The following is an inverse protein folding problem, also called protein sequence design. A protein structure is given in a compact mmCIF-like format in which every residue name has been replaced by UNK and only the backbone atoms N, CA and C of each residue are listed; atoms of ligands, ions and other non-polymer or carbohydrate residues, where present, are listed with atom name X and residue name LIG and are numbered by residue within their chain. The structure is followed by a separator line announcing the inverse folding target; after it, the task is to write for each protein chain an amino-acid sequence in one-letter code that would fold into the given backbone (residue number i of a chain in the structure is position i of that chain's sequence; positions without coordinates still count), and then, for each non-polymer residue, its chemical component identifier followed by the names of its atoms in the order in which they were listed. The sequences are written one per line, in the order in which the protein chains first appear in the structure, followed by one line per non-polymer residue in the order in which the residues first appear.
data_IF_268664646285
#
_entry.id   IF_268664646285
#
_cell.length_a   1.000
_cell.length_b   1.000
_cell.length_c   1.000
_cell.angle_alpha   90.00
_cell.angle_beta   90.00
_cell.angle_gamma   90.00
#
_symmetry.space_group_name_H-M   'P 1'
#
loop_
_entity.id
_entity.type
_entity.pdbx_description
1 polymer ?
#
# COMPACT_ATOMS: atom_id res chain seq x y z
N UNK A 1 37.83 -16.88 -14.71
CA UNK A 1 36.98 -15.94 -14.15
C UNK A 1 34.97 -16.18 -15.13
N UNK A 2 34.33 -16.93 -14.76
CA UNK A 2 33.13 -17.26 -15.71
C UNK A 2 32.18 -17.18 -14.03
N UNK A 3 31.82 -16.68 -13.61
CA UNK A 3 30.61 -17.15 -13.31
C UNK A 3 29.93 -15.34 -12.17
N UNK A 4 30.68 -14.03 -12.25
CA UNK A 4 30.82 -13.28 -11.45
C UNK A 4 29.78 -12.23 -12.39
N UNK A 5 29.79 -12.24 -13.57
CA UNK A 5 28.67 -11.56 -14.12
C UNK A 5 27.06 -11.93 -14.52
N UNK A 6 27.07 -13.00 -14.26
CA UNK A 6 25.62 -13.54 -14.19
C UNK A 6 24.53 -13.35 -12.73
N UNK A 7 25.16 -12.54 -12.28
CA UNK A 7 23.98 -11.85 -11.02
C UNK A 7 24.26 -10.62 -10.70
N UNK A 8 24.68 -9.57 -12.56
CA UNK A 8 23.65 -8.53 -12.04
C UNK A 8 22.40 -8.31 -11.82
N UNK A 9 22.00 -8.97 -10.23
CA UNK A 9 20.93 -8.68 -9.90
C UNK A 9 19.93 -7.71 -10.92
N UNK A 10 18.85 -7.84 -11.83
CA UNK A 10 18.01 -7.16 -12.19
C UNK A 10 16.98 -7.08 -11.05
N UNK A 11 17.77 -5.27 -10.40
CA UNK A 11 16.66 -4.98 -9.86
C UNK A 11 15.04 -4.49 -9.53
N UNK A 12 14.19 -5.57 -9.31
CA UNK A 12 13.21 -5.34 -9.40
C UNK A 12 12.82 -3.81 -9.55
N UNK A 13 12.56 -2.85 -10.38
CA UNK A 13 11.59 -1.38 -10.59
C UNK A 13 10.81 -1.49 -9.57
N UNK A 14 10.75 -0.90 -8.65
CA UNK A 14 9.44 -1.04 -7.49
C UNK A 14 8.47 0.37 -8.64
N UNK A 15 9.35 1.36 -8.87
CA UNK A 15 8.12 2.39 -9.56
C UNK A 15 7.71 1.88 -10.64
N UNK A 16 7.72 0.77 -11.35
CA UNK A 16 7.27 0.60 -12.75
C UNK A 16 6.39 -0.25 -12.41
N UNK A 17 6.00 -0.89 -11.31
CA UNK A 17 5.01 -2.04 -10.93
C UNK A 17 3.76 -1.51 -11.09
N UNK A 18 2.46 -1.86 -11.94
CA UNK A 18 1.37 -1.67 -11.83
C UNK A 18 1.68 -1.07 -13.86
N UNK A 19 -0.19 -1.56 -14.52
CA UNK A 19 -0.15 -1.50 -15.54
C UNK A 19 -1.47 -0.54 -15.92
N UNK A 20 -2.24 0.94 -16.71
CA UNK A 20 -3.14 0.83 -17.50
C UNK A 20 -3.82 -0.24 -17.42
N UNK A 21 -5.64 -0.45 -17.21
CA UNK A 21 -5.95 -0.99 -18.12
C UNK A 21 -7.61 -0.79 -18.70
N UNK A 22 -8.19 -0.89 -19.34
CA UNK A 22 -9.56 -0.80 -19.94
C UNK A 22 -10.32 -0.63 -19.26
N UNK A 23 -11.45 0.01 -19.19
CA UNK A 23 -12.82 0.63 -18.34
C UNK A 23 -13.51 -1.07 -18.30
N UNK A 24 -13.59 -1.64 -19.40
CA UNK A 24 -13.80 -3.29 -20.18
C UNK A 24 -13.82 -4.19 -18.97
N UNK A 25 -11.95 -4.14 -18.84
CA UNK A 25 -11.56 -4.92 -17.93
C UNK A 25 -11.53 -4.79 -16.78
N UNK A 26 -11.14 -3.60 -16.06
CA UNK A 26 -11.84 -3.50 -14.82
C UNK A 26 -13.23 -3.88 -14.37
N UNK A 27 -14.17 -3.19 -15.28
CA UNK A 27 -15.45 -4.24 -14.72
C UNK A 27 -15.47 -5.64 -14.92
N UNK A 28 -14.87 -6.47 -15.68
CA UNK A 28 -14.91 -7.50 -15.83
C UNK A 28 -14.21 -8.47 -14.62
N UNK A 29 -12.92 -7.59 -14.01
CA UNK A 29 -12.35 -8.17 -12.92
C UNK A 29 -13.21 -8.52 -11.83
N UNK A 30 -13.72 -7.14 -11.32
CA UNK A 30 -14.78 -6.44 -10.45
C UNK A 30 -16.19 -7.33 -10.20
N UNK A 31 -16.86 -7.43 -11.22
CA UNK A 31 -17.66 -8.71 -11.37
C UNK A 31 -17.44 -9.63 -11.27
N UNK A 32 -16.57 -10.35 -11.57
CA UNK A 32 -15.60 -11.62 -11.43
C UNK A 32 -15.39 -12.22 -10.00
N UNK A 33 -14.97 -11.14 -9.21
CA UNK A 33 -14.74 -11.16 -8.11
C UNK A 33 -15.97 -10.95 -7.28
N UNK A 34 -16.39 -10.16 -7.29
CA UNK A 34 -17.99 -10.22 -7.11
C UNK A 34 -19.00 -11.38 -7.07
N UNK A 35 -18.60 -12.15 -7.78
CA UNK A 35 -19.57 -13.27 -8.30
C UNK A 35 -18.65 -14.57 -7.24
N UNK A 36 -17.48 -14.71 -6.81
CA UNK A 36 -16.85 -15.17 -6.20
C UNK A 36 -16.59 -15.24 -4.42
N UNK A 37 -17.03 -13.97 -4.05
CA UNK A 37 -16.55 -13.68 -3.01
C UNK A 37 -17.18 -14.43 -1.69
N UNK A 38 -17.08 -14.51 -0.82
CA UNK A 38 -17.58 -15.31 0.32
C UNK A 38 -18.34 -13.94 0.90
N UNK A 39 -19.53 -14.83 1.44
CA UNK A 39 -20.12 -14.16 2.66
C UNK A 39 -19.33 -13.31 3.71
N UNK A 40 -19.18 -12.25 3.59
CA UNK A 40 -18.65 -11.02 4.53
C UNK A 40 -17.40 -10.62 3.82
N UNK A 41 -16.82 -11.32 2.86
CA UNK A 41 -15.95 -10.57 2.07
C UNK A 41 -15.95 -9.05 1.32
N UNK A 42 -14.66 -8.12 1.71
CA UNK A 42 -14.76 -6.60 1.49
C UNK A 42 -14.87 -6.68 -0.58
N UNK A 43 -16.08 -5.83 -0.75
CA UNK A 43 -15.92 -5.71 -1.87
C UNK A 43 -14.98 -4.71 -2.55
N UNK A 44 -14.04 -4.19 -1.85
CA UNK A 44 -13.21 -2.65 -1.86
C UNK A 44 -12.89 -2.51 -1.22
N UNK A 45 -11.90 -1.51 -1.14
CA UNK A 45 -11.67 0.07 0.06
C UNK A 45 -11.66 1.32 -0.65
N UNK A 46 -11.89 2.52 0.27
CA UNK A 46 -11.39 3.67 -0.06
C UNK A 46 -10.24 4.34 0.54
N UNK A 47 -9.66 4.98 -0.33
CA UNK A 47 -8.36 5.74 0.29
C UNK A 47 -8.93 7.40 0.29
N UNK A 48 -8.65 8.26 1.28
CA UNK A 48 -8.59 9.15 1.24
C UNK A 48 -7.51 9.86 0.46
N UNK A 49 -7.61 11.16 -0.60
CA UNK A 49 -6.56 11.64 -1.44
C UNK A 49 -5.26 12.28 -0.27
N UNK A 50 -5.90 12.65 0.54
CA UNK A 50 -4.48 13.07 1.73
C UNK A 50 -3.85 12.20 2.52
N UNK A 51 -4.13 11.02 2.78
CA UNK A 51 -3.74 9.41 2.99
C UNK A 51 -2.50 9.23 1.62
N UNK A 52 -3.07 9.02 0.81
CA UNK A 52 -2.22 8.92 -0.16
C UNK A 52 -1.18 9.99 -0.37
N UNK A 53 -1.29 10.91 -0.33
CA UNK A 53 -0.47 12.26 -0.33
C UNK A 53 0.38 12.17 0.39
N UNK A 54 0.23 11.73 1.97
CA UNK A 54 0.88 11.62 3.01
C UNK A 54 2.23 10.42 2.87
N UNK A 55 1.70 9.46 2.36
CA UNK A 55 2.44 8.37 2.20
C UNK A 55 3.42 8.33 1.08
N UNK A 56 2.91 9.47 -0.03
CA UNK A 56 4.08 9.54 -0.96
C UNK A 56 4.49 10.44 -0.81
N UNK A 57 4.85 11.63 0.46
CA UNK A 57 5.45 12.43 0.70
C UNK A 57 6.92 11.99 1.44
N UNK A 58 6.44 10.42 1.61
CA UNK A 58 7.75 10.06 2.99
C UNK A 58 9.00 10.11 1.86
N UNK A 59 9.81 10.50 2.07
CA UNK A 59 11.23 10.49 1.58
C UNK A 59 11.87 9.18 1.26
N UNK A 60 12.23 9.02 0.04
CA UNK A 60 12.89 7.74 -0.93
C UNK A 60 11.39 6.62 -1.49
N UNK A 61 10.44 7.28 -0.95
CA UNK A 61 9.26 6.66 -1.41
C UNK A 61 9.11 6.54 -3.06
N UNK A 62 8.85 5.07 -3.79
CA UNK A 62 8.90 4.81 -4.77
C UNK A 62 7.18 4.60 -5.42
N UNK A 63 6.43 3.98 -4.19
CA UNK A 63 5.36 3.43 -4.38
C UNK A 63 4.21 2.76 -2.96
N UNK A 64 3.23 2.63 -3.21
CA UNK A 64 2.76 1.71 -1.81
C UNK A 64 2.44 0.21 -1.85
N UNK A 65 2.49 -0.21 -0.82
CA UNK A 65 2.06 -1.19 -0.79
C UNK A 65 0.88 -1.89 0.25
N UNK A 66 0.43 -2.57 -0.06
CA UNK A 66 -1.34 -2.56 0.88
C UNK A 66 -1.17 -4.37 1.78
N UNK A 67 -1.31 -4.20 2.57
CA UNK A 67 -1.29 -5.36 3.11
C UNK A 67 -2.90 -5.98 3.90
N UNK A 68 -3.08 -6.72 4.46
CA UNK A 68 -4.50 -7.79 4.89
C UNK A 68 -4.00 -7.44 6.29
N UNK A 69 -4.65 -6.83 7.16
CA UNK A 69 -4.84 -6.72 8.90
C UNK A 69 -6.60 -6.76 9.01
N UNK A 70 -6.27 -7.68 10.33
CA UNK A 70 -7.47 -7.94 11.48
C UNK A 70 -7.58 -6.64 12.18
N UNK A 71 -8.55 -5.62 12.39
CA UNK A 71 -8.63 -4.68 13.34
C UNK A 71 -8.81 -5.16 14.67
N UNK A 72 -9.04 -4.05 15.80
CA UNK A 72 -9.74 -4.87 17.17
C UNK A 72 -10.83 -5.41 17.29
N UNK A 73 -11.62 -5.19 16.23
CA UNK A 73 -13.21 -5.67 16.44
C UNK A 73 -13.14 -7.03 15.55
N UNK A 74 -11.92 -7.61 14.86
CA UNK A 74 -11.85 -8.84 14.63
C UNK A 74 -12.16 -9.03 13.03
N UNK A 75 -12.19 -7.65 12.34
CA UNK A 75 -12.82 -7.40 11.05
C UNK A 75 -11.68 -7.40 10.01
N UNK A 76 -11.51 -7.85 9.25
CA UNK A 76 -10.65 -7.09 7.76
C UNK A 76 -10.49 -6.23 7.36
N UNK A 77 -9.01 -5.53 7.44
CA UNK A 77 -8.86 -4.05 6.96
C UNK A 77 -7.41 -4.18 6.13
N UNK A 78 -7.51 -3.10 5.32
CA UNK A 78 -6.29 -2.91 4.81
C UNK A 78 -5.19 -2.08 5.80
N UNK A 79 -4.19 -2.46 5.83
CA UNK A 79 -2.89 -1.53 6.13
C UNK A 79 -1.94 -1.02 5.17
N UNK A 80 -1.85 0.41 4.76
CA UNK A 80 -1.13 0.74 3.79
C UNK A 80 0.53 1.47 4.15
N UNK A 81 1.07 1.43 3.41
CA UNK A 81 2.69 1.92 3.42
C UNK A 81 2.86 2.13 2.65
N UNK A 82 4.21 3.24 2.48
CA UNK A 82 5.13 3.71 1.66
C UNK A 82 6.41 2.36 1.20
N UNK A 83 6.33 2.20 0.30
CA UNK A 83 8.16 1.65 0.06
C UNK A 83 9.28 1.89 -0.75
N UNK A 84 10.51 1.83 -0.65
CA UNK A 84 11.41 2.62 -1.33
C UNK A 84 11.97 1.96 -2.64
N UNK A 85 13.15 2.40 -2.81
CA UNK A 85 13.46 1.64 -4.29
C UNK A 85 14.48 0.28 -4.42
N UNK A 86 14.22 0.00 -3.02
CA UNK A 86 14.66 -1.41 -2.52
C UNK A 86 13.83 -2.31 -2.64
N UNK A 87 11.90 -2.23 -2.26
CA UNK A 87 11.15 -2.96 -1.77
C UNK A 87 10.64 -2.31 -0.49
N UNK A 88 12.06 -2.33 0.02
CA UNK A 88 11.86 -2.37 2.25
C UNK A 88 10.52 -1.27 2.19
N UNK A 89 9.55 -1.44 3.20
CA UNK A 89 8.62 -0.47 3.72
C UNK A 89 9.11 0.67 4.41
N UNK A 90 8.36 1.29 4.20
CA UNK A 90 8.61 3.20 4.95
C UNK A 90 8.36 3.13 5.90
N UNK A 91 8.45 1.99 7.20
CA UNK A 91 7.74 2.28 8.31
C UNK A 91 8.71 3.14 9.50
N UNK A 92 8.40 3.98 8.98
CA UNK A 92 9.13 5.33 9.84
C UNK A 92 7.93 6.25 10.62
N UNK A 93 8.38 6.09 12.19
CA UNK A 93 8.06 7.29 12.86
C UNK A 93 9.25 7.98 13.66
N UNK A 94 9.17 9.38 13.05
CA UNK A 94 9.99 10.50 13.67
C UNK A 94 9.62 11.65 12.85
N UNK A 95 9.22 12.94 14.09
CA UNK A 95 9.00 14.47 14.11
C UNK A 95 10.19 14.70 14.59
N UNK A 96 10.44 15.88 14.53
CA UNK A 96 11.23 16.79 15.22
C UNK A 96 10.83 18.43 15.78
N UNK A 97 10.40 18.75 16.85
CA UNK A 97 9.06 19.91 17.28
C UNK A 97 10.45 20.36 18.02
N UNK A 98 10.31 22.11 17.55
CA UNK A 98 10.91 23.08 18.22
C UNK A 98 11.34 22.99 19.42
N UNK A 99 12.84 22.87 20.26
CA UNK A 99 13.65 22.73 21.33
C UNK A 99 14.43 21.51 20.98
N UNK A 100 14.07 20.53 20.00
CA UNK A 100 15.21 19.11 19.83
C UNK A 100 14.75 18.04 20.77
N UNK A 101 12.92 17.96 20.22
CA UNK A 101 12.49 16.83 20.48
C UNK A 101 11.84 16.29 19.55
N UNK A 102 11.89 14.58 19.74
CA UNK A 102 11.57 14.31 18.33
C UNK A 102 9.85 13.93 18.41
N UNK A 103 9.28 14.70 17.34
CA UNK A 103 7.60 14.27 17.53
C UNK A 103 7.86 12.49 16.70
N UNK A 104 6.81 12.20 16.26
CA UNK A 104 6.32 10.84 15.73
C UNK A 104 5.08 10.66 14.60
N UNK A 105 5.38 11.14 13.18
CA UNK A 105 3.91 10.80 12.71
C UNK A 105 3.81 9.13 12.12
N UNK A 106 2.44 8.66 11.92
CA UNK A 106 1.68 7.71 11.61
C UNK A 106 2.49 7.05 10.11
N UNK A 107 3.63 6.76 9.83
CA UNK A 107 3.92 6.17 8.72
C UNK A 107 3.14 4.58 8.30
N UNK A 108 2.00 4.76 9.22
CA UNK A 108 0.77 3.31 8.94
C UNK A 108 -0.47 3.56 9.10
N UNK A 109 -1.04 3.92 8.14
CA UNK A 109 -2.88 4.35 8.15
C UNK A 109 -3.24 3.25 7.61
N UNK A 110 -4.41 2.83 8.34
CA UNK A 110 -5.68 2.03 8.25
C UNK A 110 -6.75 2.95 8.01
N UNK A 111 -7.75 1.84 7.50
CA UNK A 111 -9.26 2.30 7.18
C UNK A 111 -10.21 2.05 8.40
N UNK A 112 -10.64 3.00 8.89
CA UNK A 112 -11.55 2.47 10.31
C UNK A 112 -13.25 3.44 10.08
N UNK A 113 -13.18 3.78 8.81
CA UNK A 113 -14.60 4.07 8.22
C UNK A 113 -15.71 2.88 7.45
N UNK A 114 -16.36 2.19 8.12
CA UNK A 114 -17.19 1.47 7.42
C UNK A 114 -17.51 1.34 5.68
N UNK A 115 -17.33 -0.20 5.54
CA UNK A 115 -17.45 -0.52 3.42
C UNK A 115 -18.97 0.53 3.49
N UNK A 116 -18.71 0.81 2.35
CA UNK A 116 -19.80 1.08 1.65
C UNK A 116 -19.87 0.05 0.95
N UNK A 117 -21.17 -0.90 0.83
CA UNK A 117 -21.97 -2.01 0.08
C UNK A 117 -22.45 -1.76 -1.23
N UNK A 118 -21.86 -2.24 -2.44
CA UNK A 118 -22.62 -2.35 -3.41
C UNK A 118 -22.88 -3.84 -3.97
#
# INVERSE_FOLDING_TARGET
MRMLQKELLTKQDYAAIGEEISHEQANEFIETYKEQRQPGDLGGYVLGRNIIDQLLAQPGCVGLRFYYGINEEGQKTLVYVGIDADGQDLLKKTVVMEGGLFGIDLGTIADRIGSWFW
#
